data_IF_973938933226
#
_entry.id   IF_973938933226
#
_cell.length_a   1.000
_cell.length_b   1.000
_cell.length_c   1.000
_cell.angle_alpha   90.00
_cell.angle_beta   90.00
_cell.angle_gamma   90.00
#
_symmetry.space_group_name_H-M   'P 1'
#
loop_
_entity.id
_entity.type
_entity.pdbx_description
1 polymer ?
#
# COMPACT_ATOMS: atom_id res chain seq x y z
N UNK A 1 -3.33 14.74 41.20
CA UNK A 1 -3.42 15.69 39.72
C UNK A 1 -3.22 15.03 38.42
N UNK A 2 -2.47 13.89 38.59
CA UNK A 2 -2.06 12.94 37.24
C UNK A 2 -3.34 12.60 36.33
N UNK A 3 -4.52 12.13 36.76
CA UNK A 3 -5.56 11.49 36.21
C UNK A 3 -6.78 12.69 35.60
N UNK A 4 -6.26 14.08 36.48
CA UNK A 4 -7.07 15.02 34.91
C UNK A 4 -6.90 15.34 33.42
N UNK A 5 -5.30 14.95 33.09
CA UNK A 5 -4.41 14.92 32.55
C UNK A 5 -4.55 13.85 30.91
N UNK A 6 -4.89 12.70 32.08
CA UNK A 6 -4.99 11.62 30.86
C UNK A 6 -5.99 11.66 30.51
N UNK A 7 -7.10 11.96 30.53
CA UNK A 7 -8.74 11.97 29.67
C UNK A 7 -8.54 12.52 28.74
N UNK A 8 -8.08 13.95 28.66
CA UNK A 8 -8.02 14.52 26.95
C UNK A 8 -6.94 14.03 26.23
N UNK A 9 -6.06 13.52 26.89
CA UNK A 9 -4.82 13.28 26.15
C UNK A 9 -5.58 11.70 25.39
N UNK A 10 -6.13 10.90 26.09
CA UNK A 10 -6.55 9.74 25.87
C UNK A 10 -7.91 10.08 24.50
N UNK A 11 -8.46 11.24 24.73
CA UNK A 11 -9.65 11.47 23.94
C UNK A 11 -9.30 12.00 22.48
N UNK A 12 -7.92 12.67 22.75
CA UNK A 12 -7.17 13.18 21.63
C UNK A 12 -6.31 12.25 20.65
N UNK A 13 -6.06 11.02 21.50
CA UNK A 13 -5.13 10.38 20.66
C UNK A 13 -6.27 8.83 19.65
N UNK A 14 -7.48 9.12 20.61
CA UNK A 14 -8.67 8.36 19.91
C UNK A 14 -9.26 9.27 18.50
N UNK A 15 -9.63 10.47 18.94
CA UNK A 15 -9.68 10.97 17.73
C UNK A 15 -8.75 10.75 16.67
N UNK A 16 -7.22 11.04 16.56
CA UNK A 16 -6.15 10.72 15.85
C UNK A 16 -6.81 9.95 15.04
N UNK A 17 -6.82 8.21 15.74
CA UNK A 17 -7.21 7.16 15.59
C UNK A 17 -8.46 7.05 14.18
N UNK A 18 -9.43 8.11 14.83
CA UNK A 18 -10.51 8.28 13.88
C UNK A 18 -10.38 8.54 12.28
N UNK A 19 -9.30 9.46 12.23
CA UNK A 19 -8.98 10.33 11.20
C UNK A 19 -7.96 9.56 10.41
N UNK A 20 -7.80 8.37 11.15
CA UNK A 20 -6.78 7.68 9.55
C UNK A 20 -7.52 6.68 8.68
N UNK A 21 -7.62 7.24 7.58
CA UNK A 21 -7.98 6.71 6.35
C UNK A 21 -7.56 4.91 6.38
N UNK A 22 -8.82 4.50 6.15
CA UNK A 22 -7.95 2.55 6.19
C UNK A 22 -7.15 2.70 4.88
N UNK A 23 -6.42 1.48 5.32
CA UNK A 23 -5.13 1.75 4.36
C UNK A 23 -6.05 0.50 3.00
N UNK A 24 -5.16 0.82 1.81
CA UNK A 24 -5.65 0.46 0.87
C UNK A 24 -5.74 -1.43 0.79
N UNK A 25 -6.94 -2.27 0.55
CA UNK A 25 -6.72 -3.17 0.43
C UNK A 25 -5.88 -3.79 -0.60
N UNK A 26 -5.92 -2.80 -1.54
CA UNK A 26 -5.10 -3.38 -2.72
C UNK A 26 -4.36 -2.17 -3.54
N UNK A 27 -3.53 -2.46 -3.98
CA UNK A 27 -2.31 -1.78 -4.76
C UNK A 27 -1.99 -2.16 -6.06
N UNK A 28 -1.64 -1.49 -6.86
CA UNK A 28 -0.93 -1.90 -8.05
C UNK A 28 -0.03 -0.71 -8.39
N UNK A 29 1.33 -1.13 -8.49
CA UNK A 29 2.35 -0.59 -8.96
C UNK A 29 2.69 -0.25 -10.06
N UNK A 30 3.53 0.64 -10.45
CA UNK A 30 3.62 1.22 -11.71
C UNK A 30 5.32 1.32 -12.08
N UNK A 31 5.27 1.45 -10.90
CA UNK A 31 7.19 1.74 -11.53
C UNK A 31 7.73 1.16 -10.09
N UNK A 32 9.07 0.45 -10.68
CA UNK A 32 10.12 0.01 -9.71
C UNK A 32 10.40 0.35 -8.19
N UNK A 33 10.78 1.69 -8.31
CA UNK A 33 11.12 2.70 -7.14
C UNK A 33 9.78 2.72 -6.25
N UNK A 34 8.61 2.64 -6.38
CA UNK A 34 7.35 2.38 -5.73
C UNK A 34 7.02 0.89 -5.10
N UNK A 35 7.42 0.23 -6.06
CA UNK A 35 7.37 -1.39 -5.48
C UNK A 35 8.32 -1.23 -4.54
N UNK A 36 9.55 -1.20 -4.52
CA UNK A 36 10.80 -1.23 -3.65
C UNK A 36 10.27 -0.51 -2.51
N UNK A 37 9.70 0.74 -2.21
CA UNK A 37 8.94 1.53 -1.04
C UNK A 37 7.73 0.67 -0.67
N UNK A 38 7.07 0.43 -1.17
CA UNK A 38 5.45 -0.35 -0.66
C UNK A 38 6.11 -1.87 -0.31
N UNK A 39 7.19 -2.27 -0.60
CA UNK A 39 7.78 -3.63 0.00
C UNK A 39 8.46 -2.76 1.59
N UNK A 40 9.06 -2.48 0.94
CA UNK A 40 10.12 -1.70 2.55
C UNK A 40 9.18 -1.21 3.30
N UNK A 41 8.31 -0.37 3.28
CA UNK A 41 7.25 -0.21 4.20
C UNK A 41 5.86 -0.96 5.05
N UNK A 42 6.22 -2.42 4.45
CA UNK A 42 5.74 -3.75 4.83
C UNK A 42 4.41 -3.68 4.37
N UNK A 43 3.95 -2.59 3.74
CA UNK A 43 2.53 -3.32 2.60
C UNK A 43 2.83 -3.83 1.54
N UNK A 44 4.00 -4.75 1.25
CA UNK A 44 3.97 -5.45 -0.06
C UNK A 44 2.60 -6.50 0.02
N UNK A 45 1.64 -7.02 1.08
CA UNK A 45 1.32 -8.14 0.69
C UNK A 45 -0.33 -7.68 -0.15
N UNK A 46 -0.31 -6.16 0.24
CA UNK A 46 -1.29 -5.57 -0.71
C UNK A 46 -1.16 -5.00 -2.03
N UNK A 47 -0.04 -5.08 -2.56
CA UNK A 47 0.58 -5.53 -3.99
C UNK A 47 0.06 -6.17 -4.52
N UNK A 48 -0.85 -6.16 -5.37
CA UNK A 48 -1.72 -7.45 -6.37
C UNK A 48 -1.63 -7.15 -7.91
N UNK A 49 -0.62 -6.15 -8.24
CA UNK A 49 -0.27 -6.07 -9.76
C UNK A 49 0.75 -5.39 -9.60
N UNK A 50 1.83 -5.77 -10.58
CA UNK A 50 3.51 -4.63 -10.82
C UNK A 50 3.09 -4.72 -12.35
N UNK A 51 4.30 -3.66 -13.05
CA UNK A 51 4.79 -3.84 -14.08
C UNK A 51 6.03 -4.70 -14.66
N UNK A 52 6.80 -5.11 -15.07
CA UNK A 52 7.21 -5.74 -15.90
C UNK A 52 8.75 -5.56 -15.39
N UNK A 53 8.83 -4.02 -14.60
CA UNK A 53 9.95 -3.76 -14.75
C UNK A 53 10.48 -3.51 -12.94
N UNK A 54 9.33 -4.29 -12.14
CA UNK A 54 9.10 -4.34 -11.00
C UNK A 54 9.67 -5.70 -10.29
N UNK A 55 10.74 -6.14 -10.52
CA UNK A 55 11.69 -7.74 -10.04
C UNK A 55 12.13 -7.40 -9.04
N UNK A 56 12.09 -6.06 -7.87
CA UNK A 56 12.30 -6.39 -6.66
C UNK A 56 11.40 -5.73 -5.84
N UNK A 57 12.05 -6.45 -4.81
CA UNK A 57 12.33 -7.62 -3.70
C UNK A 57 11.75 -8.80 -4.24
N UNK A 58 12.65 -10.00 -4.29
CA UNK A 58 11.90 -11.25 -5.04
C UNK A 58 10.33 -11.40 -5.22
N UNK A 59 9.83 -10.87 -4.30
CA UNK A 59 8.61 -11.28 -4.01
C UNK A 59 7.85 -10.09 -4.47
N UNK A 60 8.17 -9.15 -5.76
CA UNK A 60 7.50 -8.44 -5.96
C UNK A 60 7.19 -9.13 -7.52
N UNK A 61 8.37 -10.24 -8.17
CA UNK A 61 8.52 -10.97 -9.41
C UNK A 61 7.37 -11.39 -9.16
N UNK A 62 6.77 -12.08 -8.35
CA UNK A 62 5.69 -13.15 -7.84
C UNK A 62 4.45 -12.10 -7.98
N UNK A 63 4.48 -10.83 -8.16
CA UNK A 63 3.21 -10.33 -8.56
C UNK A 63 2.58 -10.16 -9.95
N UNK A 64 1.16 -10.39 -10.26
CA UNK A 64 0.52 -10.21 -11.48
C UNK A 64 1.34 -9.20 -12.19
N UNK A 65 2.19 -9.48 -13.21
CA UNK A 65 2.44 -8.27 -14.68
C UNK A 65 1.52 -7.63 -15.06
N UNK A 66 0.88 -6.49 -15.15
CA UNK A 66 -0.08 -5.58 -15.99
C UNK A 66 0.24 -5.18 -17.12
N UNK A 67 1.45 -5.31 -17.22
CA UNK A 67 1.92 -4.33 -18.14
C UNK A 67 3.51 -3.89 -18.37
N UNK A 68 3.76 -2.70 -18.60
CA UNK A 68 5.29 -2.11 -18.87
C UNK A 68 5.00 -0.31 -18.71
N UNK A 69 6.28 0.29 -19.30
CA UNK A 69 6.41 1.63 -18.59
C UNK A 69 5.36 2.44 -19.65
N UNK A 70 4.92 1.61 -20.64
CA UNK A 70 4.19 2.53 -21.58
C UNK A 70 2.83 1.90 -22.02
N UNK A 71 2.72 0.85 -22.03
CA UNK A 71 1.47 -0.11 -22.37
C UNK A 71 0.90 -1.10 -21.10
N UNK A 72 -0.29 -0.81 -20.60
CA UNK A 72 -0.78 -1.68 -19.52
C UNK A 72 -2.13 -2.09 -20.17
N UNK A 73 -2.23 -3.11 -19.86
CA UNK A 73 -3.48 -4.57 -19.99
C UNK A 73 -4.53 -3.89 -18.55
N UNK A 74 -5.07 -3.08 -19.35
CA UNK A 74 -6.35 -2.58 -18.51
C UNK A 74 -7.64 -3.58 -18.39
N UNK A 75 -7.84 -4.53 -19.14
CA UNK A 75 -8.65 -5.59 -18.79
C UNK A 75 -7.85 -6.45 -17.55
N UNK A 76 -6.56 -6.59 -17.38
CA UNK A 76 -5.94 -7.10 -16.13
C UNK A 76 -6.07 -6.61 -15.15
N UNK A 77 -5.89 -5.12 -15.09
CA UNK A 77 -6.22 -3.89 -14.46
C UNK A 77 -6.82 -4.18 -13.37
N UNK A 78 -8.23 -4.09 -14.47
CA UNK A 78 -9.27 -4.04 -13.85
C UNK A 78 -10.46 -5.65 -12.79
N UNK A 79 -9.64 -6.37 -13.43
CA UNK A 79 -9.83 -8.03 -13.12
C UNK A 79 -9.31 -8.25 -11.87
N UNK A 80 -8.30 -7.86 -11.34
CA UNK A 80 -7.34 -7.60 -10.50
C UNK A 80 -8.12 -7.25 -9.03
N UNK A 81 -9.71 -7.28 -8.72
CA UNK A 81 -10.38 -6.38 -7.88
C UNK A 81 -10.09 -6.95 -6.30
#
# INVERSE_FOLDING_TARGET
MRRRILLPIILIIAAFLSLAEAAPSRIVSLAPSITENLFALGVGDNVVGVTSFCDYPAAAAEKTVIGDATSLNLELLLALE
#
